data_IF_603784238790
#
_entry.id   IF_603784238790
#
_cell.length_a   1.000
_cell.length_b   1.000
_cell.length_c   1.000
_cell.angle_alpha   90.00
_cell.angle_beta   90.00
_cell.angle_gamma   90.00
#
_symmetry.space_group_name_H-M   'P 1'
#
loop_
_entity.id
_entity.type
_entity.pdbx_description
1 polymer ?
#
# COMPACT_ATOMS: atom_id res chain seq x y z
N UNK A 1 -2.49 18.11 -14.75
CA UNK A 1 -1.26 18.15 -13.41
C UNK A 1 -0.33 17.21 -13.16
N UNK A 2 1.10 17.72 -13.82
CA UNK A 2 2.27 17.16 -12.98
C UNK A 2 2.49 16.93 -11.77
N UNK A 3 1.75 17.74 -10.75
CA UNK A 3 1.68 17.58 -9.40
C UNK A 3 1.10 16.19 -8.65
N UNK A 4 0.13 16.02 -9.44
CA UNK A 4 -0.99 15.09 -9.15
C UNK A 4 -0.52 13.72 -9.16
N UNK A 5 0.68 13.50 -10.46
CA UNK A 5 1.21 12.30 -10.93
C UNK A 5 2.64 11.75 -9.67
N UNK A 6 3.39 12.95 -9.16
CA UNK A 6 4.22 13.11 -8.15
C UNK A 6 3.82 12.45 -7.01
N UNK A 7 2.71 13.38 -6.20
CA UNK A 7 1.99 12.85 -5.16
C UNK A 7 1.11 11.48 -4.91
N UNK A 8 0.86 10.84 -6.40
CA UNK A 8 0.96 9.58 -6.24
C UNK A 8 1.87 8.67 -6.33
N UNK A 9 2.97 9.58 -6.90
CA UNK A 9 4.47 8.56 -6.90
C UNK A 9 4.79 8.18 -5.25
N UNK A 10 4.52 9.56 -4.38
CA UNK A 10 4.98 9.40 -3.04
C UNK A 10 4.34 9.10 -1.66
N UNK A 11 2.91 8.72 -2.17
CA UNK A 11 2.14 7.57 -1.18
C UNK A 11 2.58 6.22 -1.35
N UNK A 12 3.17 5.80 -2.74
CA UNK A 12 2.54 4.28 -3.00
C UNK A 12 4.25 3.92 -2.53
N UNK A 13 5.31 4.76 -2.53
CA UNK A 13 6.73 4.99 -1.96
C UNK A 13 6.55 4.51 -0.47
N UNK A 14 5.74 5.03 0.26
CA UNK A 14 5.53 5.34 1.80
C UNK A 14 5.10 4.01 2.25
N UNK A 15 4.23 3.73 1.44
CA UNK A 15 3.33 2.20 1.85
C UNK A 15 4.32 1.02 1.65
N UNK A 16 5.00 1.42 0.69
CA UNK A 16 6.13 0.35 0.03
C UNK A 16 6.57 0.04 1.59
N UNK A 17 7.44 1.23 2.46
CA UNK A 17 8.48 1.33 3.09
C UNK A 17 8.19 0.60 4.51
N UNK A 18 6.36 1.31 4.90
CA UNK A 18 5.74 0.41 5.91
C UNK A 18 5.62 -0.98 5.64
N UNK A 19 5.49 -1.75 4.35
CA UNK A 19 5.35 -2.79 4.01
C UNK A 19 6.46 -3.51 4.48
N UNK A 20 7.96 -2.98 3.65
CA UNK A 20 9.20 -3.80 4.05
C UNK A 20 9.48 -4.05 5.79
N UNK A 21 8.96 -2.89 6.20
CA UNK A 21 9.70 -2.77 7.58
C UNK A 21 8.72 -3.48 8.22
N UNK A 22 6.97 -3.61 8.23
CA UNK A 22 6.64 -4.81 8.59
C UNK A 22 6.60 -6.60 8.76
N UNK A 23 6.71 -6.63 6.98
CA UNK A 23 6.70 -7.60 6.99
C UNK A 23 8.47 -8.12 7.07
N UNK A 24 9.23 -7.45 6.93
CA UNK A 24 10.29 -7.58 6.89
C UNK A 24 10.69 -8.37 5.79
N UNK A 25 10.23 -7.72 4.38
CA UNK A 25 10.62 -7.94 2.98
C UNK A 25 11.79 -6.53 2.28
N UNK A 26 11.63 -7.09 1.30
CA UNK A 26 12.16 -6.25 0.04
C UNK A 26 11.27 -5.39 -0.89
N UNK A 27 11.68 -4.72 -1.37
CA UNK A 27 11.19 -3.53 -2.31
C UNK A 27 9.97 -4.13 -3.04
N UNK A 28 10.57 -4.65 -3.74
CA UNK A 28 9.90 -5.87 -4.73
C UNK A 28 8.76 -6.73 -4.44
N UNK A 29 9.48 -7.72 -3.31
CA UNK A 29 8.09 -8.22 -2.36
C UNK A 29 6.88 -7.18 -1.77
N UNK A 30 7.38 -6.01 -1.20
CA UNK A 30 6.23 -5.28 -0.85
C UNK A 30 5.36 -4.27 -2.09
N UNK A 31 5.89 -4.23 -2.71
CA UNK A 31 4.92 -3.63 -4.31
C UNK A 31 4.36 -4.54 -4.57
N UNK A 32 4.47 -5.87 -4.66
CA UNK A 32 4.27 -7.50 -5.57
C UNK A 32 2.48 -7.13 -4.35
N UNK A 33 3.22 -7.30 -3.03
CA UNK A 33 1.88 -7.03 -2.48
C UNK A 33 0.68 -6.19 -2.46
N UNK A 34 1.30 -5.07 -2.50
CA UNK A 34 0.43 -3.61 -2.89
C UNK A 34 -0.55 -4.26 -4.31
N UNK A 35 -0.05 -4.41 -5.07
CA UNK A 35 -0.72 -4.90 -6.53
C UNK A 35 -1.41 -5.95 -6.38
N UNK A 36 -1.17 -6.77 -5.46
CA UNK A 36 -1.75 -8.19 -5.01
C UNK A 36 -3.25 -7.90 -4.18
N UNK A 37 -3.17 -7.52 -3.71
CA UNK A 37 -4.21 -6.36 -2.53
C UNK A 37 -4.71 -5.55 -3.46
N UNK A 38 -4.42 -4.46 -4.27
CA UNK A 38 -5.08 -4.01 -5.14
C UNK A 38 -6.36 -4.43 -6.32
N UNK A 39 -5.30 -5.92 -6.85
CA UNK A 39 -6.47 -6.80 -7.74
C UNK A 39 -7.21 -7.35 -6.98
N UNK A 40 -6.83 -8.00 -5.99
CA UNK A 40 -8.34 -8.94 -5.23
C UNK A 40 -8.94 -7.92 -4.58
N UNK A 41 -9.19 -6.42 -4.34
CA UNK A 41 -10.15 -5.70 -3.70
C UNK A 41 -10.53 -4.90 -4.67
N UNK A 42 -10.29 -5.19 -6.20
CA UNK A 42 -10.93 -4.55 -7.39
C UNK A 42 -10.90 -2.69 -7.26
N UNK A 43 -9.33 -2.35 -6.60
CA UNK A 43 -9.37 -1.29 -6.34
C UNK A 43 -7.82 -0.30 -7.00
N UNK A 44 -8.21 0.76 -7.13
CA UNK A 44 -6.82 1.42 -7.66
C UNK A 44 -5.87 1.33 -6.51
N UNK A 45 -4.43 0.76 -6.86
CA UNK A 45 -2.68 0.70 -5.92
C UNK A 45 -2.89 1.75 -4.73
N UNK A 46 -3.30 3.09 -5.82
CA UNK A 46 -2.87 3.99 -4.58
C UNK A 46 -4.36 4.48 -3.24
N UNK A 47 -5.11 3.52 -3.73
CA UNK A 47 -6.37 3.72 -3.01
C UNK A 47 -5.43 2.49 -1.37
N UNK A 48 -5.10 1.47 -2.03
CA UNK A 48 -4.32 0.32 -1.35
C UNK A 48 -3.18 1.20 -0.08
N UNK A 49 -2.55 2.09 -1.36
CA UNK A 49 -1.30 2.62 -0.42
C UNK A 49 -1.86 3.64 0.78
N UNK A 50 -3.02 4.69 0.31
CA UNK A 50 -3.90 5.52 1.36
C UNK A 50 -4.15 4.67 2.28
N UNK A 51 -4.52 3.61 2.00
CA UNK A 51 -5.06 2.61 3.17
C UNK A 51 -3.99 1.99 4.43
N UNK A 52 -3.08 1.96 3.56
CA UNK A 52 -1.29 1.89 4.87
C UNK A 52 -1.26 2.64 5.37
N UNK A 53 -0.95 3.85 4.59
CA UNK A 53 -0.50 4.86 5.27
C UNK A 53 -0.76 5.41 6.37
N UNK A 54 -2.21 5.52 5.96
CA UNK A 54 -3.42 5.59 7.35
C UNK A 54 -3.49 4.72 8.54
N UNK A 55 -3.20 3.54 8.33
CA UNK A 55 -2.76 2.91 9.65
C UNK A 55 -4.51 1.60 9.24
N UNK A 56 -4.96 2.28 8.50
CA UNK A 56 -6.74 1.22 8.55
C UNK A 56 -6.71 0.08 7.86
N UNK A 57 -5.34 -0.08 6.57
CA UNK A 57 -5.55 -1.40 6.28
C UNK A 57 -4.94 -2.66 7.15
N UNK A 58 -4.43 -2.19 8.41
CA UNK A 58 -4.18 -3.69 9.16
C UNK A 58 -5.49 -3.62 10.37
N UNK A 59 -6.53 -2.54 10.90
CA UNK A 59 -7.50 -2.84 11.09
C UNK A 59 -8.91 -3.96 10.79
N UNK A 60 -8.56 -4.33 9.33
CA UNK A 60 -9.76 -4.48 8.72
C UNK A 60 -9.14 -6.39 8.77
N UNK A 61 -7.81 -6.19 8.84
CA UNK A 61 -7.64 -8.07 9.01
C UNK A 61 -6.97 -8.63 10.37
N UNK A 62 -7.40 -7.41 11.61
CA UNK A 62 -7.71 -7.33 12.68
C UNK A 62 -8.72 -7.91 13.28
N UNK A 63 -9.70 -7.07 12.86
CA UNK A 63 -11.20 -7.25 12.80
C UNK A 63 -11.65 -9.02 12.32
N UNK A 64 -11.28 -9.39 11.04
CA UNK A 64 -11.83 -10.67 11.31
C UNK A 64 -10.72 -12.14 11.42
N UNK A 65 -10.18 -11.61 12.78
CA UNK A 65 -9.57 -13.24 13.62
C UNK A 65 -10.72 -12.67 14.74
#
# INVERSE_FOLDING_TARGET
DISAALDRRKVIGQAIGIVMERYAIDEEAAFAFLTRASQTANVKLRSIAEQIVSGVFDDDSQRRS
#
